data_IF_518215147343
#
_entry.id   IF_518215147343
#
_cell.length_a   1.000
_cell.length_b   1.000
_cell.length_c   1.000
_cell.angle_alpha   90.00
_cell.angle_beta   90.00
_cell.angle_gamma   90.00
#
_symmetry.space_group_name_H-M   'P 1'
#
loop_
_entity.id
_entity.type
_entity.pdbx_description
1 polymer ?
#
# COMPACT_ATOMS: atom_id res chain seq x y z
N UNK A 1 -3.48 0.83 21.14
CA UNK A 1 -4.43 2.12 21.10
C UNK A 1 -3.99 2.61 19.47
N UNK A 2 -2.82 3.23 19.34
CA UNK A 2 -2.39 4.16 18.47
C UNK A 2 -2.75 3.77 16.56
N UNK A 3 -2.46 2.71 16.23
CA UNK A 3 -2.24 2.02 14.96
C UNK A 3 -3.38 2.59 13.93
N UNK A 4 -4.44 2.51 15.07
CA UNK A 4 -5.92 3.16 14.26
C UNK A 4 -5.84 4.38 13.62
N UNK A 5 -5.19 5.40 14.37
CA UNK A 5 -5.06 6.68 13.90
C UNK A 5 -4.68 7.08 13.31
N UNK A 6 -3.38 6.11 13.00
CA UNK A 6 -2.63 6.22 11.61
C UNK A 6 -3.24 5.71 10.18
N UNK A 7 -4.09 4.98 10.49
CA UNK A 7 -4.80 4.05 9.51
C UNK A 7 -5.30 5.37 8.89
N UNK A 8 -6.25 5.62 9.46
CA UNK A 8 -7.70 6.16 9.60
C UNK A 8 -7.01 7.81 8.81
N UNK A 9 -5.82 8.47 9.70
CA UNK A 9 -5.46 9.34 9.00
C UNK A 9 -4.52 9.28 7.81
N UNK A 10 -4.14 8.39 7.13
CA UNK A 10 -3.23 7.73 5.90
C UNK A 10 -4.45 8.10 5.07
N UNK A 11 -5.61 7.45 5.12
CA UNK A 11 -6.47 6.96 4.06
C UNK A 11 -7.33 8.21 3.55
N UNK A 12 -7.53 9.16 5.16
CA UNK A 12 -8.51 10.61 4.93
C UNK A 12 -7.23 11.42 3.58
N UNK A 13 -6.36 11.24 3.77
CA UNK A 13 -5.16 11.90 2.63
C UNK A 13 -5.21 11.32 1.40
N UNK A 14 -6.05 10.45 1.32
CA UNK A 14 -5.65 9.63 -0.16
C UNK A 14 -6.85 10.59 -1.20
N UNK A 15 -6.31 11.01 -2.37
CA UNK A 15 -6.97 11.31 -3.65
C UNK A 15 -8.04 10.19 -4.25
N UNK A 16 -9.11 10.51 -5.28
CA UNK A 16 -9.98 9.33 -5.64
C UNK A 16 -8.89 9.02 -5.96
N UNK A 17 -7.91 8.81 -7.21
CA UNK A 17 -7.05 8.27 -8.03
C UNK A 17 -6.48 7.39 -7.48
N UNK A 18 -5.91 8.01 -6.22
CA UNK A 18 -4.93 7.47 -4.94
C UNK A 18 -5.52 5.95 -4.57
N UNK A 19 -6.78 6.04 -4.26
CA UNK A 19 -7.74 5.31 -3.67
C UNK A 19 -7.83 3.93 -4.79
N UNK A 20 -7.97 4.10 -6.17
CA UNK A 20 -7.99 3.52 -7.36
C UNK A 20 -6.23 2.42 -7.21
N UNK A 21 -5.72 4.12 -7.13
CA UNK A 21 -3.81 3.17 -7.59
C UNK A 21 -3.78 2.05 -6.20
N UNK A 22 -3.78 2.49 -5.43
CA UNK A 22 -3.76 1.47 -4.00
C UNK A 22 -4.61 0.55 -3.90
N UNK A 23 -5.76 0.58 -4.44
CA UNK A 23 -6.59 -0.66 -4.71
C UNK A 23 -6.28 -2.08 -5.53
N UNK A 24 -5.56 -0.99 -6.51
CA UNK A 24 -4.47 -2.16 -7.35
C UNK A 24 -3.46 -2.55 -6.94
N UNK A 25 -2.85 -1.57 -6.10
CA UNK A 25 -1.72 -2.30 -5.08
C UNK A 25 -2.04 -3.15 -4.43
N UNK A 26 -2.78 -3.43 -3.15
CA UNK A 26 -3.19 -4.49 -2.57
C UNK A 26 -3.67 -5.46 -3.14
N UNK A 27 -4.35 -5.44 -4.60
CA UNK A 27 -4.95 -6.46 -5.24
C UNK A 27 -3.75 -7.22 -6.22
N UNK A 28 -2.40 -6.93 -6.01
CA UNK A 28 -1.38 -7.67 -7.08
C UNK A 28 -0.69 -8.62 -5.55
N UNK A 29 -0.28 -9.74 -6.30
CA UNK A 29 0.69 -10.98 -5.75
C UNK A 29 2.00 -10.86 -5.23
N UNK A 30 2.31 -9.43 -5.91
CA UNK A 30 3.49 -9.18 -5.85
C UNK A 30 3.82 -9.37 -4.11
N UNK A 31 3.49 -8.28 -3.38
CA UNK A 31 3.24 -8.19 -2.00
C UNK A 31 2.57 -8.51 -0.90
N UNK A 32 0.87 -9.04 -1.38
CA UNK A 32 0.07 -8.89 -0.84
C UNK A 32 -1.24 -10.22 -1.16
N UNK A 33 -1.29 -11.20 -0.57
CA UNK A 33 -2.23 -11.87 -0.63
C UNK A 33 -3.55 -12.35 0.11
N UNK A 34 -3.80 -11.10 0.74
CA UNK A 34 -4.37 -11.10 1.85
C UNK A 34 -5.70 -10.51 1.59
N UNK A 35 -6.84 -11.32 1.14
CA UNK A 35 -8.14 -10.94 0.72
C UNK A 35 -9.05 -10.14 1.64
N UNK A 36 -8.49 -10.32 3.16
CA UNK A 36 -8.93 -9.62 4.14
C UNK A 36 -8.34 -8.39 4.32
N UNK A 37 -7.05 -7.53 4.15
CA UNK A 37 -6.84 -6.30 4.07
C UNK A 37 -7.41 -5.64 2.86
N UNK A 38 -7.50 -6.27 1.71
CA UNK A 38 -8.28 -5.37 0.29
C UNK A 38 -9.85 -5.39 0.37
N UNK A 39 -10.03 -6.11 1.32
CA UNK A 39 -11.92 -5.74 1.98
C UNK A 39 -11.97 -4.62 2.36
N UNK A 40 -10.96 -4.84 3.97
CA UNK A 40 -10.88 -3.53 4.56
C UNK A 40 -10.63 -2.34 3.87
N UNK A 41 -9.84 -2.36 3.22
CA UNK A 41 -9.27 -1.11 2.30
C UNK A 41 -10.85 -0.40 1.42
N UNK A 42 -11.40 -1.43 1.01
CA UNK A 42 -12.64 -0.99 0.19
C UNK A 42 -13.92 -1.00 1.22
N UNK A 43 -13.78 -1.50 2.11
CA UNK A 43 -14.91 -0.79 3.15
C UNK A 43 -14.74 0.42 3.85
N UNK A 44 -13.56 0.92 3.59
CA UNK A 44 -12.74 2.45 4.28
C UNK A 44 -13.29 3.51 3.59
N UNK A 45 -12.78 2.92 2.40
CA UNK A 45 -12.96 4.13 0.91
C UNK A 45 -13.96 4.27 0.68
N UNK A 46 -15.33 3.07 0.51
CA UNK A 46 -16.36 3.39 -0.37
C UNK A 46 -17.24 4.16 0.71
N UNK A 47 -16.66 4.88 1.51
CA UNK A 47 -17.86 5.70 2.99
C UNK A 47 -17.34 7.13 2.47
N UNK A 48 -17.35 7.44 1.45
CA UNK A 48 -17.45 8.81 0.77
C UNK A 48 -16.21 10.06 1.13
N UNK A 49 -15.97 10.35 0.50
CA UNK A 49 -14.62 11.24 0.13
C UNK A 49 -14.59 12.99 0.40
N UNK A 50 -16.08 13.05 1.34
CA UNK A 50 -16.64 14.12 1.87
C UNK A 50 -17.27 14.00 3.07
N UNK A 51 -16.61 14.32 4.37
CA UNK A 51 -17.41 14.82 5.65
C UNK A 51 -17.79 13.80 6.16
N UNK A 52 -18.31 12.39 5.90
CA UNK A 52 -18.82 11.34 6.31
C UNK A 52 -18.28 10.71 7.69
N UNK A 53 -18.79 10.95 8.92
CA UNK A 53 -18.49 10.18 10.34
C UNK A 53 -18.12 8.77 9.76
N UNK A 54 -16.37 8.22 10.40
CA UNK A 54 -15.72 7.38 9.76
C UNK A 54 -16.92 6.05 10.44
N UNK A 55 -16.73 4.52 9.30
CA UNK A 55 -17.91 3.85 9.43
C UNK A 55 -17.83 3.10 10.72
N UNK A 56 -18.46 2.61 11.50
CA UNK A 56 -18.43 2.07 12.79
C UNK A 56 -17.78 0.93 12.90
N UNK A 57 -17.12 0.06 13.47
CA UNK A 57 -15.78 -0.93 13.53
C UNK A 57 -17.37 -2.09 13.80
N UNK A 58 -17.99 -2.30 14.26
CA UNK A 58 -18.67 -3.20 14.65
C UNK A 58 -19.46 -3.51 12.90
N UNK A 59 -19.96 -2.40 12.15
CA UNK A 59 -20.07 -2.83 10.72
C UNK A 59 -19.27 -2.69 10.17
N UNK A 60 -18.21 -2.60 9.68
CA UNK A 60 -17.19 -2.56 9.08
C UNK A 60 -16.36 -4.27 9.31
N UNK A 61 -16.72 -4.60 10.27
CA UNK A 61 -16.22 -5.84 10.87
C UNK A 61 -17.31 -6.91 9.98
N UNK A 62 -18.69 -6.74 10.18
CA UNK A 62 -19.87 -7.23 9.78
C UNK A 62 -19.84 -7.34 8.27
N UNK A 63 -19.32 -6.15 7.25
CA UNK A 63 -19.18 -6.53 5.87
C UNK A 63 -17.61 -7.53 5.44
N UNK A 64 -16.43 -7.50 6.50
CA UNK A 64 -15.80 -8.16 6.42
C UNK A 64 -16.18 -9.65 6.29
N UNK A 65 -16.36 -10.26 7.66
CA UNK A 65 -16.81 -11.22 8.35
C UNK A 65 -17.91 -11.17 8.43
N UNK A 66 -19.04 -11.74 8.27
CA UNK A 66 -20.44 -11.62 8.54
C UNK A 66 -20.72 -12.43 9.04
N UNK A 67 -20.12 -13.75 9.29
CA UNK A 67 -20.30 -14.97 10.23
C UNK A 67 -19.72 -15.21 11.29
N UNK A 68 -18.77 -14.11 11.90
CA UNK A 68 -18.10 -14.35 12.68
C UNK A 68 -18.36 -13.22 13.27
N UNK A 69 -18.37 -13.52 14.79
CA UNK A 69 -18.73 -11.93 16.15
C UNK A 69 -17.59 -11.34 16.20
N UNK A 70 -17.84 -9.64 16.73
CA UNK A 70 -17.16 -8.74 16.04
C UNK A 70 -15.84 -9.31 17.43
N UNK A 71 -14.87 -9.15 16.71
CA UNK A 71 -13.05 -9.18 17.78
C UNK A 71 -12.47 -8.26 17.29
N UNK A 72 -12.56 -7.28 18.48
CA UNK A 72 -11.26 -5.76 18.11
C UNK A 72 -9.89 -5.96 18.20
N UNK A 73 -9.64 -7.17 18.99
CA UNK A 73 -8.00 -7.56 18.73
C UNK A 73 -7.65 -7.67 16.97
N UNK A 74 -8.79 -8.75 16.42
CA UNK A 74 -8.59 -9.24 15.39
C UNK A 74 -8.56 -7.89 14.40
N UNK A 75 -9.93 -7.39 14.92
CA UNK A 75 -9.86 -6.15 14.16
C UNK A 75 -8.52 -5.08 13.84
N UNK A 76 -8.30 -5.05 15.13
CA UNK A 76 -6.76 -4.30 15.29
C UNK A 76 -6.08 -4.74 14.79
N UNK A 77 -5.75 -6.16 14.31
CA UNK A 77 -4.47 -6.74 13.65
C UNK A 77 -4.77 -6.36 12.20
N UNK A 78 -6.12 -6.40 11.45
CA UNK A 78 -6.49 -6.28 10.27
C UNK A 78 -6.29 -4.59 9.89
N UNK A 79 -6.29 -3.90 10.74
CA UNK A 79 -6.34 -2.47 10.69
C UNK A 79 -4.60 -2.08 10.23
N UNK A 80 -3.51 -2.99 11.35
CA UNK A 80 -1.84 -2.80 11.40
C UNK A 80 -1.34 -3.57 9.72
N UNK A 81 -2.13 -4.60 9.31
CA UNK A 81 -2.16 -5.25 8.31
C UNK A 81 -2.00 -4.32 6.78
N UNK A 82 -3.19 -4.09 6.81
CA UNK A 82 -3.59 -2.46 6.15
C UNK A 82 -2.75 -1.39 6.64
N UNK A 83 -2.24 -0.92 7.02
CA UNK A 83 -1.69 0.26 7.47
C UNK A 83 -0.24 -0.16 6.96
N UNK A 84 0.42 -1.37 6.85
CA UNK A 84 1.66 -1.69 6.49
C UNK A 84 1.69 -1.42 4.87
N UNK A 85 0.64 -2.32 4.31
CA UNK A 85 0.57 -2.44 2.92
C UNK A 85 0.20 -1.31 2.12
N UNK A 86 0.00 -0.41 3.16
CA UNK A 86 -0.56 1.10 2.23
C UNK A 86 1.08 2.04 2.47
N UNK A 87 1.85 1.61 2.94
CA UNK A 87 3.04 2.43 3.83
C UNK A 87 3.84 1.65 2.08
N UNK A 88 3.79 0.60 2.39
CA UNK A 88 4.94 -0.63 0.99
C UNK A 88 4.41 0.50 -0.61
N UNK A 89 2.94 0.47 -0.28
CA UNK A 89 2.82 1.45 -1.78
C UNK A 89 3.11 2.81 -1.82
N UNK A 90 2.84 3.57 -0.81
CA UNK A 90 3.85 4.30 -0.98
C UNK A 90 5.10 4.96 -0.91
N UNK A 91 6.04 3.85 -0.75
CA UNK A 91 7.07 3.87 -0.60
C UNK A 91 6.95 3.41 -2.30
N UNK A 92 6.80 2.40 -2.26
CA UNK A 92 6.90 1.82 -4.10
C UNK A 92 6.28 3.04 -5.12
N UNK A 93 5.38 3.83 -4.64
CA UNK A 93 4.71 4.50 -5.78
C UNK A 93 6.25 6.03 -5.87
N UNK A 94 6.29 6.55 -4.49
CA UNK A 94 7.95 7.50 -4.71
C UNK A 94 9.09 7.04 -5.10
N UNK A 95 9.44 5.39 -4.74
CA UNK A 95 10.30 4.77 -5.54
C UNK A 95 10.10 5.15 -6.98
N UNK A 96 8.89 4.67 -7.72
CA UNK A 96 8.77 4.55 -8.83
C UNK A 96 8.91 6.42 -9.47
N UNK A 97 8.64 7.31 -8.55
CA UNK A 97 8.76 8.72 -9.32
C UNK A 97 10.11 9.10 -9.89
N UNK A 98 10.91 8.31 -8.82
CA UNK A 98 12.58 9.16 -8.74
C UNK A 98 13.10 8.44 -9.51
N UNK A 99 13.76 9.26 -10.49
CA UNK A 99 14.42 8.45 -11.80
C UNK A 99 15.76 8.08 -11.06
N UNK A 100 16.31 8.65 -9.62
CA UNK A 100 17.45 8.41 -9.36
C UNK A 100 17.86 7.00 -8.71
N UNK A 101 16.51 6.68 -7.82
CA UNK A 101 16.69 5.67 -7.18
C UNK A 101 16.62 4.44 -7.68
N UNK A 102 15.42 4.26 -9.23
CA UNK A 102 15.45 3.43 -9.55
C UNK A 102 16.55 3.08 -10.34
N UNK A 103 17.47 3.85 -11.23
CA UNK A 103 18.27 3.84 -11.48
C UNK A 103 19.87 3.31 -10.31
N UNK A 104 20.21 4.15 -9.43
CA UNK A 104 20.77 3.26 -8.75
C UNK A 104 20.08 1.77 -8.35
N UNK A 105 19.36 1.57 -7.66
CA UNK A 105 18.85 0.14 -7.44
C UNK A 105 19.38 -1.25 -8.39
N UNK A 106 18.87 -0.45 -9.47
CA UNK A 106 19.33 -1.08 -10.81
C UNK A 106 20.30 -1.78 -11.27
N UNK A 107 21.34 -1.07 -10.91
CA UNK A 107 23.12 -0.77 -11.13
C UNK A 107 23.22 -1.74 -10.19
N UNK A 108 22.69 -1.31 -8.50
CA UNK A 108 23.34 -2.79 -7.89
C UNK A 108 22.94 -4.32 -7.77
N UNK A 109 21.29 -4.33 -8.74
CA UNK A 109 21.24 -5.79 -8.98
C UNK A 109 21.91 -5.84 -10.20
N UNK A 110 21.97 -5.53 -10.81
CA UNK A 110 23.43 -5.56 -12.12
C UNK A 110 24.56 -6.00 -11.41
N UNK A 111 25.13 -5.20 -10.38
CA UNK A 111 26.28 -5.95 -10.15
C UNK A 111 26.22 -7.01 -9.57
N UNK A 112 25.17 -7.66 -8.21
CA UNK A 112 24.98 -8.64 -7.41
C UNK A 112 24.69 -9.96 -8.40
N UNK A 113 24.04 -9.75 -9.99
CA UNK A 113 24.35 -10.93 -10.46
C UNK A 113 25.13 -10.83 -11.74
N UNK A 114 26.08 -10.27 -11.93
CA UNK A 114 27.51 -10.19 -12.70
C UNK A 114 26.98 -9.93 -13.65
N UNK A 115 25.75 -8.77 -14.10
CA UNK A 115 25.82 -8.70 -15.44
C UNK A 115 26.33 -7.03 -15.93
N UNK A 116 28.05 -7.50 -16.01
CA UNK A 116 28.15 -6.19 -16.23
C UNK A 116 27.95 -5.14 -17.20
N UNK A 117 28.03 -5.56 -18.28
CA UNK A 117 27.52 -4.77 -19.47
C UNK A 117 26.04 -4.31 -19.56
N UNK A 118 25.21 -4.94 -18.80
CA UNK A 118 24.24 -3.85 -18.66
C UNK A 118 24.18 -3.08 -18.00
N UNK A 119 25.13 -3.31 -16.28
CA UNK A 119 25.65 -2.28 -15.70
C UNK A 119 25.82 -1.10 -16.59
N UNK A 120 27.11 -1.30 -17.20
CA UNK A 120 28.02 0.39 -18.11
C UNK A 120 27.09 0.84 -18.76
N UNK A 121 26.40 0.04 -19.66
CA UNK A 121 24.95 0.85 -20.48
C UNK A 121 23.93 1.40 -19.86
N UNK A 122 23.56 0.95 -18.57
CA UNK A 122 22.86 1.81 -18.03
C UNK A 122 23.35 2.66 -17.17
N UNK A 123 25.03 3.15 -16.52
CA UNK A 123 25.45 4.09 -16.24
C UNK A 123 26.02 5.02 -17.07
N UNK A 124 25.57 4.72 -18.53
CA UNK A 124 26.15 5.93 -19.35
C UNK A 124 24.77 6.26 -19.73
N UNK A 125 23.65 5.78 -19.87
CA UNK A 125 22.76 6.48 -19.99
C UNK A 125 22.07 7.41 -18.57
N UNK A 126 22.57 7.18 -17.01
CA UNK A 126 22.23 7.95 -16.00
C UNK A 126 23.09 9.02 -16.38
N UNK A 127 23.94 9.27 -16.48
CA UNK A 127 24.87 10.56 -16.44
C UNK A 127 24.86 11.59 -17.62
N UNK A 128 24.42 11.39 -18.60
CA UNK A 128 23.67 12.22 -19.59
C UNK A 128 22.28 12.43 -19.43
N UNK A 129 21.79 12.65 -18.08
CA UNK A 129 20.69 13.25 -17.64
C UNK A 129 21.31 14.47 -16.65
#
# INVERSE_FOLDING_TARGET
MMQKNLLYGLISTLKPSEVVEAGRWLASPVHNQRQDVRRLFSALTITGTEAAPLPDRIFLWKKMFPESPFDDQEFRLRCSYLLRALEDWLAWKHWQEEQLYRANYTLAAYRERGLERHFHKRLSLARQR
#
